data_IF_330824083147
#
_entry.id   IF_330824083147
#
_cell.length_a   1.000
_cell.length_b   1.000
_cell.length_c   1.000
_cell.angle_alpha   90.00
_cell.angle_beta   90.00
_cell.angle_gamma   90.00
#
_symmetry.space_group_name_H-M   'P 1'
#
loop_
_entity.id
_entity.type
_entity.pdbx_description
1 polymer ?
#
# COMPACT_ATOMS: atom_id res chain seq x y z
N UNK A 1 -5.52 1.22 -7.24
CA UNK A 1 -6.68 1.04 -6.71
C UNK A 1 -7.45 1.25 -8.08
N UNK A 2 -8.68 1.18 -8.61
CA UNK A 2 -9.22 1.49 -9.24
C UNK A 2 -9.91 2.75 -9.68
N UNK A 3 -10.08 3.32 -10.67
CA UNK A 3 -10.14 5.09 -10.96
C UNK A 3 -11.56 4.96 -9.90
N UNK A 4 -12.28 4.41 -9.82
CA UNK A 4 -13.84 4.41 -9.51
C UNK A 4 -13.67 4.61 -8.07
N UNK A 5 -12.43 4.51 -7.27
CA UNK A 5 -12.28 3.84 -5.94
C UNK A 5 -11.95 5.53 -5.35
N UNK A 6 -12.28 5.32 -3.91
CA UNK A 6 -12.34 6.76 -3.01
C UNK A 6 -10.76 6.93 -3.21
N UNK A 7 -10.04 7.70 -3.33
CA UNK A 7 -8.79 8.13 -3.04
C UNK A 7 -8.18 8.05 -1.35
N UNK A 8 -9.28 9.13 -1.05
CA UNK A 8 -9.39 9.27 -0.27
C UNK A 8 -9.46 8.45 1.27
N UNK A 9 -10.46 7.67 1.31
CA UNK A 9 -10.27 6.67 1.42
C UNK A 9 -9.42 6.00 1.73
N UNK A 10 -9.00 5.34 0.68
CA UNK A 10 -7.96 4.45 -0.08
C UNK A 10 -7.02 4.48 1.04
N UNK A 11 -6.53 5.88 1.10
CA UNK A 11 -5.34 6.65 1.87
C UNK A 11 -5.69 6.16 3.21
N UNK A 12 -6.66 6.70 3.48
CA UNK A 12 -6.63 6.45 5.20
C UNK A 12 -6.68 5.29 5.84
N UNK A 13 -7.30 3.89 4.92
CA UNK A 13 -7.35 3.09 5.27
C UNK A 13 -5.84 2.54 5.09
N UNK A 14 -5.24 2.44 4.29
CA UNK A 14 -3.90 2.26 4.47
C UNK A 14 -3.15 2.94 5.36
N UNK A 15 -2.84 3.87 5.52
CA UNK A 15 -2.32 4.54 6.98
C UNK A 15 -2.99 3.91 8.14
N UNK A 16 -4.33 3.41 8.46
CA UNK A 16 -4.49 2.73 9.74
C UNK A 16 -3.89 1.51 9.76
N UNK A 17 -3.73 0.94 8.84
CA UNK A 17 -2.53 -0.81 8.55
C UNK A 17 -1.38 -0.18 8.98
N UNK A 18 -0.70 0.93 8.98
CA UNK A 18 0.80 1.53 9.08
C UNK A 18 0.84 1.83 10.07
N UNK A 19 -0.21 2.58 10.70
CA UNK A 19 -0.08 2.62 12.52
C UNK A 19 -0.05 1.34 13.71
N UNK A 20 -0.61 0.45 12.14
CA UNK A 20 -1.06 -0.85 13.46
C UNK A 20 0.49 -1.96 13.14
N UNK A 21 1.19 -1.05 12.22
CA UNK A 21 2.47 -2.35 12.10
C UNK A 21 3.37 -1.97 13.32
N UNK A 22 4.23 -2.85 14.24
CA UNK A 22 4.92 -2.37 14.88
C UNK A 22 6.49 -2.11 14.54
N UNK A 23 6.59 -2.83 13.14
CA UNK A 23 8.03 -2.82 13.06
C UNK A 23 8.46 -1.32 12.25
N UNK A 24 7.15 -0.51 11.86
CA UNK A 24 7.04 0.80 11.20
C UNK A 24 7.93 1.76 12.61
N UNK A 25 8.47 2.80 12.35
CA UNK A 25 9.51 3.70 12.98
C UNK A 25 8.83 4.76 12.98
N UNK A 26 7.39 5.07 12.91
CA UNK A 26 6.34 5.89 12.84
C UNK A 26 6.66 6.84 13.94
N UNK A 27 6.94 6.37 15.10
CA UNK A 27 7.31 7.46 15.98
C UNK A 27 8.42 8.41 15.82
N UNK A 28 9.60 8.08 15.00
CA UNK A 28 11.04 8.45 14.51
C UNK A 28 10.74 9.03 13.27
N UNK A 29 9.92 8.71 12.31
CA UNK A 29 9.94 9.18 11.24
C UNK A 29 8.55 9.14 10.52
N UNK A 30 7.51 10.16 10.15
CA UNK A 30 6.32 9.92 9.63
C UNK A 30 6.71 9.00 8.47
N UNK A 31 5.32 8.74 7.84
CA UNK A 31 4.52 7.85 7.23
C UNK A 31 4.51 8.50 5.99
N UNK A 32 4.44 8.05 4.69
CA UNK A 32 3.62 8.66 3.73
C UNK A 32 2.84 7.61 2.98
N UNK A 33 1.25 8.08 2.46
CA UNK A 33 1.07 7.43 1.79
C UNK A 33 0.08 8.86 0.54
N UNK A 34 0.79 8.06 -0.88
CA UNK A 34 0.62 9.34 -2.01
C UNK A 34 0.44 8.61 -2.57
N UNK A 35 -0.31 9.44 -3.91
CA UNK A 35 -0.74 8.97 -5.11
C UNK A 35 0.85 9.35 -6.10
N UNK A 36 1.09 7.53 -6.74
CA UNK A 36 2.58 7.63 -7.01
C UNK A 36 2.59 8.32 -8.50
N UNK A 37 1.52 7.43 -9.31
CA UNK A 37 1.06 7.60 -10.83
C UNK A 37 -0.16 7.50 -11.03
N UNK A 38 -0.77 7.83 -12.35
CA UNK A 38 -1.67 6.86 -12.33
C UNK A 38 -1.51 6.44 -13.87
N UNK A 39 -1.74 4.93 -13.34
CA UNK A 39 -1.58 4.48 -14.45
C UNK A 39 -2.48 3.86 -15.36
N UNK A 40 -2.36 3.10 -16.78
CA UNK A 40 -3.41 2.66 -17.61
C UNK A 40 -4.97 2.06 -17.34
N UNK A 41 -4.77 1.05 -16.14
CA UNK A 41 -5.81 0.41 -15.45
C UNK A 41 -5.98 1.17 -13.85
N UNK A 42 -5.09 1.40 -13.68
CA UNK A 42 -5.92 1.71 -11.96
C UNK A 42 -4.87 3.08 -11.48
N UNK A 43 -4.71 3.89 -10.32
CA UNK A 43 -4.43 4.66 -9.58
C UNK A 43 -3.77 4.13 -8.88
N UNK A 44 -2.02 4.14 -8.84
CA UNK A 44 -1.12 3.59 -8.25
C UNK A 44 -0.67 4.18 -6.93
N UNK A 45 -0.97 3.60 -5.70
CA UNK A 45 -0.77 4.50 -4.44
C UNK A 45 1.07 4.10 -3.69
N UNK A 46 1.57 4.59 -3.54
CA UNK A 46 2.79 4.90 -2.91
C UNK A 46 2.90 4.91 -1.94
N UNK A 47 3.74 3.94 -0.68
CA UNK A 47 3.92 4.26 0.53
C UNK A 47 5.67 4.41 1.24
N UNK A 48 5.66 4.73 2.00
CA UNK A 48 6.95 4.91 2.33
C UNK A 48 6.64 5.25 3.49
N UNK A 49 7.56 3.74 4.30
CA UNK A 49 7.83 3.86 5.63
C UNK A 49 9.24 3.70 6.01
N UNK A 50 9.91 4.11 7.40
CA UNK A 50 10.72 3.21 7.92
C UNK A 50 10.62 2.29 8.13
N UNK A 51 11.69 0.97 8.33
CA UNK A 51 11.75 0.20 8.73
C UNK A 51 13.04 -0.23 8.68
N UNK A 52 13.45 -1.32 10.48
CA UNK A 52 14.83 -1.64 10.58
C UNK A 52 15.06 -2.87 9.28
N UNK A 53 16.57 -2.12 8.68
CA UNK A 53 16.85 -3.19 7.55
C UNK A 53 17.11 -4.26 7.90
N UNK A 54 17.01 -5.42 8.96
CA UNK A 54 16.47 -6.52 9.42
C UNK A 54 15.29 -7.23 9.39
N UNK A 55 14.44 -6.54 9.46
CA UNK A 55 13.08 -6.19 9.33
C UNK A 55 12.24 -5.88 7.87
N UNK A 56 13.16 -5.50 7.03
CA UNK A 56 12.82 -5.00 5.70
C UNK A 56 11.73 -5.74 4.89
N UNK A 57 12.32 -7.10 5.07
CA UNK A 57 11.60 -8.16 3.83
C UNK A 57 9.68 -8.36 4.32
N UNK A 58 10.40 -8.94 5.65
CA UNK A 58 9.27 -9.55 6.89
C UNK A 58 7.91 -8.46 6.68
N UNK A 59 8.19 -7.25 7.12
CA UNK A 59 7.45 -5.82 7.17
C UNK A 59 7.37 -5.37 6.45
N UNK A 60 7.57 -5.44 5.02
CA UNK A 60 7.04 -5.28 3.70
C UNK A 60 6.09 -6.62 2.92
N UNK A 61 6.30 -7.50 3.42
CA UNK A 61 5.28 -8.22 2.95
C UNK A 61 3.69 -8.37 3.85
N UNK A 62 4.25 -8.32 5.17
CA UNK A 62 3.20 -8.14 5.77
C UNK A 62 2.31 -6.96 5.64
N UNK A 63 3.03 -5.72 5.24
CA UNK A 63 1.99 -4.82 5.13
C UNK A 63 1.42 -4.75 3.89
N UNK A 64 1.86 -5.37 2.61
CA UNK A 64 0.95 -5.41 1.47
C UNK A 64 -0.02 -6.28 1.55
N UNK A 65 0.19 -7.75 2.79
CA UNK A 65 -0.71 -8.56 3.07
C UNK A 65 -1.90 -7.93 3.37
N UNK A 66 -1.49 -7.41 4.28
CA UNK A 66 -2.71 -6.55 5.60
C UNK A 66 -3.80 -5.15 4.75
N UNK A 67 -2.79 -4.44 3.82
CA UNK A 67 -3.13 -3.74 2.59
C UNK A 67 -4.45 -4.30 2.05
N UNK A 68 -4.02 -5.44 1.52
CA UNK A 68 -5.08 -5.86 0.74
C UNK A 68 -6.16 -6.22 1.64
N UNK A 69 -5.98 -6.77 2.84
CA UNK A 69 -7.39 -7.28 3.23
C UNK A 69 -8.00 -5.52 3.61
N UNK A 70 -7.09 -5.19 4.26
CA UNK A 70 -7.94 -3.64 4.94
C UNK A 70 -8.73 -3.08 3.75
N UNK A 71 -8.03 -2.92 2.23
CA UNK A 71 -9.10 -3.00 1.12
C UNK A 71 -10.25 -2.94 0.77
N UNK A 72 -10.01 -4.64 0.95
CA UNK A 72 -10.92 -5.33 0.74
C UNK A 72 -12.22 -5.15 1.61
N UNK A 73 -12.19 -4.78 2.92
CA UNK A 73 -13.05 -4.91 4.14
C UNK A 73 -13.84 -3.60 3.69
N UNK A 74 -12.76 -2.58 3.11
CA UNK A 74 -13.84 -1.70 2.72
C UNK A 74 -14.49 -1.45 1.23
N UNK A 75 -14.28 -2.49 0.67
CA UNK A 75 -15.27 -2.90 -0.89
C UNK A 75 -13.97 -1.73 -1.67
N UNK A 76 -12.76 -1.71 -1.41
CA UNK A 76 -12.02 -0.68 -2.38
C UNK A 76 -11.57 -1.59 -3.48
N UNK A 77 -11.50 -1.68 -4.61
CA UNK A 77 -11.33 -2.46 -5.71
C UNK A 77 -9.91 -2.59 -6.41
N UNK A 78 -8.71 -4.03 -6.05
CA UNK A 78 -7.91 -3.21 -6.41
C UNK A 78 -7.42 -4.23 -8.15
N UNK A 79 -7.86 -3.14 -9.33
CA UNK A 79 -8.30 -4.29 -11.02
C UNK A 79 -7.03 -5.11 -11.00
N UNK A 80 -7.49 -6.18 -11.70
CA UNK A 80 -6.33 -7.03 -11.98
C UNK A 80 -5.47 -6.01 -13.66
N UNK A 81 -4.56 -6.45 -13.34
CA UNK A 81 -3.48 -5.55 -13.90
C UNK A 81 -3.82 -6.04 -15.87
N UNK A 82 -3.68 -5.08 -16.20
CA UNK A 82 -4.22 -5.53 -17.51
C UNK A 82 -2.27 -5.63 -18.91
N UNK A 83 -1.60 -5.75 -18.12
CA UNK A 83 -0.37 -5.78 -19.04
C UNK A 83 -0.01 -7.02 -18.41
N UNK A 84 0.52 -7.87 -18.71
CA UNK A 84 1.69 -9.08 -18.45
C UNK A 84 2.67 -8.47 -17.61
N UNK A 85 3.04 -8.89 -16.30
CA UNK A 85 4.15 -8.34 -15.74
C UNK A 85 5.20 -9.57 -16.36
N UNK A 86 6.16 -8.75 -16.33
CA UNK A 86 7.67 -9.23 -17.15
C UNK A 86 8.20 -9.69 -15.56
N UNK A 87 8.49 -10.74 -15.62
CA UNK A 87 9.08 -11.38 -14.54
C UNK A 87 10.48 -10.67 -14.70
N UNK A 88 11.08 -10.41 -13.65
CA UNK A 88 11.90 -10.08 -14.04
C UNK A 88 12.67 -11.14 -12.30
N UNK A 89 14.10 -11.98 -12.80
CA UNK A 89 14.33 -12.49 -11.83
C UNK A 89 15.87 -11.96 -11.39
#
# INVERSE_FOLDING_TARGET
>A
ISYDADIRLAKQVISDVLEKEKNCMTSAEPYHVFVDSLGDSAVVIGIRVWVKTEDYWETRWRITENVKYALDDHQIEIPFPQVSVSMKS
#
